data_IF_243890758594
#
_entry.id   IF_243890758594
#
_cell.length_a   1.000
_cell.length_b   1.000
_cell.length_c   1.000
_cell.angle_alpha   90.00
_cell.angle_beta   90.00
_cell.angle_gamma   90.00
#
_symmetry.space_group_name_H-M   'P 1'
#
loop_
_entity.id
_entity.type
_entity.pdbx_description
1 polymer ?
#
# COMPACT_ATOMS: atom_id res chain seq x y z
N UNK A 1 16.77 0.85 -4.27
CA UNK A 1 15.42 1.64 -4.79
C UNK A 1 14.96 2.70 -4.34
N UNK A 2 14.13 3.59 -4.98
CA UNK A 2 13.66 5.03 -5.04
C UNK A 2 12.52 5.26 -4.51
N UNK A 3 12.20 5.63 -3.11
CA UNK A 3 10.92 5.83 -2.28
C UNK A 3 10.44 7.28 -2.19
N UNK A 4 10.79 8.50 -2.78
CA UNK A 4 10.84 9.55 -2.59
C UNK A 4 9.22 9.59 -3.25
N UNK A 5 8.48 9.24 -4.14
CA UNK A 5 7.39 9.60 -4.28
C UNK A 5 6.58 8.35 -3.62
N UNK A 6 6.81 7.88 -2.31
CA UNK A 6 5.91 7.25 -1.56
C UNK A 6 5.67 7.86 -0.11
N UNK A 7 4.14 8.39 -0.23
CA UNK A 7 3.26 9.34 0.21
C UNK A 7 2.27 8.14 1.14
N UNK A 8 1.68 7.60 0.57
CA UNK A 8 0.16 6.73 0.47
C UNK A 8 0.37 5.42 1.51
N UNK A 9 -0.16 4.90 2.18
CA UNK A 9 -0.65 3.45 2.81
C UNK A 9 -1.55 3.03 2.55
N UNK A 10 -2.30 2.30 2.46
CA UNK A 10 -3.40 1.35 2.40
C UNK A 10 -3.56 0.22 2.76
N UNK A 11 -4.60 -0.78 3.82
CA UNK A 11 -5.02 -1.84 4.07
C UNK A 11 -5.90 -2.94 2.89
N UNK A 12 -5.25 -3.40 2.50
CA UNK A 12 -5.82 -4.70 1.60
C UNK A 12 -6.55 -6.01 2.28
N UNK A 13 -8.09 -5.93 1.98
CA UNK A 13 -8.71 -6.94 2.55
C UNK A 13 -8.83 -8.24 1.19
N UNK A 14 -8.39 -9.44 1.82
CA UNK A 14 -9.36 -10.27 0.40
C UNK A 14 -10.64 -10.19 0.40
N UNK A 15 -10.40 -10.87 -1.09
CA UNK A 15 -12.21 -10.93 -1.69
C UNK A 15 -12.30 -12.32 -1.86
N UNK A 16 -13.56 -12.97 -0.69
CA UNK A 16 -13.56 -14.13 -0.66
C UNK A 16 -13.24 -14.88 0.32
N UNK A 17 -13.19 -16.35 0.50
CA UNK A 17 -12.80 -17.11 1.41
C UNK A 17 -11.50 -17.29 1.37
N UNK A 18 -10.72 -16.95 0.81
CA UNK A 18 -9.42 -17.76 1.10
C UNK A 18 -7.87 -16.82 1.73
N UNK A 19 -7.35 -18.10 2.57
CA UNK A 19 -6.88 -18.01 3.50
C UNK A 19 -5.30 -17.41 3.61
N UNK A 20 -4.67 -16.92 1.89
CA UNK A 20 -3.80 -16.68 1.53
C UNK A 20 -3.41 -15.29 1.47
N UNK A 21 -2.56 -14.76 1.00
CA UNK A 21 -2.23 -13.59 1.17
C UNK A 21 -2.43 -12.42 -0.36
N UNK A 22 -3.25 -11.00 -0.58
CA UNK A 22 -3.81 -10.82 -1.35
C UNK A 22 -2.48 -10.43 -2.34
N UNK A 23 -2.70 -10.86 -4.20
CA UNK A 23 -1.52 -9.92 -4.77
C UNK A 23 -0.52 -11.45 -4.31
N UNK A 24 -0.52 -12.25 -3.39
CA UNK A 24 0.96 -13.64 -3.17
C UNK A 24 1.23 -13.74 -5.17
N UNK A 25 -0.11 -14.52 -6.30
CA UNK A 25 0.34 -14.72 -7.31
C UNK A 25 0.40 -13.81 -8.42
N UNK A 26 0.83 -12.53 -7.86
CA UNK A 26 0.81 -12.10 -8.91
C UNK A 26 1.64 -11.99 -10.10
N UNK A 27 1.74 -12.29 -11.64
CA UNK A 27 2.66 -12.65 -12.67
C UNK A 27 4.11 -11.67 -12.36
N UNK A 28 5.19 -12.50 -12.30
CA UNK A 28 6.46 -12.23 -11.71
C UNK A 28 7.01 -11.50 -12.49
N UNK A 29 6.44 -11.82 -14.27
CA UNK A 29 7.41 -10.64 -15.17
C UNK A 29 6.83 -9.20 -15.06
N UNK A 30 5.64 -9.05 -15.03
CA UNK A 30 4.85 -7.81 -15.01
C UNK A 30 5.14 -6.76 -13.57
N UNK A 31 4.51 -7.85 -12.93
CA UNK A 31 4.47 -7.45 -11.05
C UNK A 31 3.41 -6.18 -11.40
N UNK A 32 2.34 -6.24 -12.18
CA UNK A 32 1.27 -5.14 -12.53
C UNK A 32 0.08 -6.53 -11.85
N UNK A 33 -1.37 -5.26 -11.06
CA UNK A 33 -2.09 -6.08 -10.94
C UNK A 33 -3.37 -4.73 -10.65
N UNK A 34 -4.30 -5.04 -10.94
CA UNK A 34 -5.54 -4.02 -10.18
C UNK A 34 -5.80 -4.12 -8.96
N UNK A 35 -5.47 -2.78 -8.13
CA UNK A 35 -5.48 -2.49 -6.94
C UNK A 35 -6.79 -2.24 -6.70
N UNK A 36 -7.89 -2.87 -6.27
CA UNK A 36 -9.49 -2.61 -5.43
C UNK A 36 -9.68 -1.57 -4.82
N UNK A 37 -11.04 -1.34 -4.75
CA UNK A 37 -11.77 -0.19 -3.68
C UNK A 37 -12.64 -0.87 -3.30
N UNK A 38 -13.79 -0.49 -2.63
CA UNK A 38 -14.55 -0.43 -2.51
C UNK A 38 -15.65 0.54 -3.07
N UNK A 39 -16.70 0.18 -3.29
CA UNK A 39 -17.75 0.96 -3.73
C UNK A 39 -19.36 0.87 -3.12
N UNK A 40 -20.00 1.92 -3.26
CA UNK A 40 -19.39 3.51 -4.28
C UNK A 40 -18.77 4.91 -3.19
N UNK A 41 -18.78 3.75 -1.52
CA UNK A 41 -17.66 4.77 -0.76
C UNK A 41 -16.30 5.30 -0.94
N UNK A 42 -15.59 4.49 -2.11
CA UNK A 42 -14.23 4.90 -2.38
C UNK A 42 -13.60 5.90 -3.47
N UNK A 43 -15.02 6.16 -4.16
CA UNK A 43 -14.19 6.35 -5.19
C UNK A 43 -13.57 7.22 -5.44
N UNK A 44 -13.99 8.41 -4.58
CA UNK A 44 -13.00 9.98 -4.29
C UNK A 44 -11.95 9.69 -3.73
N UNK A 45 -12.16 8.26 -3.01
CA UNK A 45 -10.30 8.24 -2.06
C UNK A 45 -9.28 7.39 -3.25
N UNK A 46 -10.08 6.84 -4.24
CA UNK A 46 -9.46 5.87 -5.23
C UNK A 46 -8.91 6.28 -6.59
N UNK A 47 -8.99 8.24 -6.30
CA UNK A 47 -8.43 8.91 -7.25
C UNK A 47 -7.66 9.92 -6.75
N UNK A 48 -7.41 9.75 -5.50
CA UNK A 48 -6.19 10.76 -4.39
C UNK A 48 -4.76 10.45 -4.98
N UNK A 49 -4.36 9.02 -4.63
CA UNK A 49 -2.93 8.98 -5.24
C UNK A 49 -2.99 9.26 -6.96
N UNK A 50 -2.15 9.93 -7.38
CA UNK A 50 -1.55 10.47 -8.69
C UNK A 50 -0.85 9.46 -9.06
N UNK A 51 -0.49 9.00 -10.81
CA UNK A 51 0.05 8.74 -11.43
C UNK A 51 1.68 8.46 -10.96
N UNK A 52 2.69 7.75 -11.02
CA UNK A 52 4.19 7.55 -10.19
C UNK A 52 3.98 7.76 -8.57
N UNK A 53 3.03 8.16 -8.06
CA UNK A 53 2.86 7.79 -6.42
C UNK A 53 3.32 6.33 -5.86
N UNK A 54 3.97 6.17 -5.27
CA UNK A 54 3.78 5.01 -4.30
C UNK A 54 3.00 4.47 -3.06
N UNK A 55 2.51 3.07 -2.66
CA UNK A 55 2.16 3.39 -1.82
C UNK A 55 2.27 1.86 -1.01
N UNK A 56 2.33 1.72 0.47
CA UNK A 56 2.50 0.83 1.31
C UNK A 56 0.81 -0.54 1.53
N UNK A 57 1.00 -1.50 0.78
CA UNK A 57 0.39 -2.31 1.13
C UNK A 57 0.50 -3.08 2.93
N UNK A 58 -0.65 -3.30 3.31
CA UNK A 58 -0.74 -3.78 4.37
C UNK A 58 -1.40 -4.51 4.26
N UNK A 59 -1.31 -5.68 5.41
CA UNK A 59 -2.69 -6.99 4.95
C UNK A 59 -2.62 -7.56 6.63
N UNK A 60 -3.29 -8.30 7.05
CA UNK A 60 -3.02 -8.85 8.79
C UNK A 60 -1.45 -7.99 9.53
N UNK A 61 -1.51 -6.76 9.72
CA UNK A 61 -0.72 -6.14 10.38
C UNK A 61 0.67 -6.58 9.99
N UNK A 62 0.96 -6.96 8.86
CA UNK A 62 2.19 -6.91 8.04
C UNK A 62 2.38 -6.12 6.51
N UNK A 63 3.10 -5.62 6.20
CA UNK A 63 3.56 -4.91 5.22
C UNK A 63 3.91 -6.07 4.19
N UNK A 64 3.26 -5.96 2.89
CA UNK A 64 3.02 -7.14 2.04
C UNK A 64 3.66 -6.44 0.75
N UNK A 65 3.66 -5.08 0.28
CA UNK A 65 4.26 -4.70 -0.92
C UNK A 65 4.89 -3.18 -0.64
N UNK A 66 5.37 -2.11 -2.06
CA UNK A 66 5.10 -1.30 -1.92
C UNK A 66 4.36 -1.26 -3.65
N UNK A 67 3.76 -0.45 -3.77
CA UNK A 67 3.30 -0.65 -5.31
C UNK A 67 3.39 0.75 -6.06
N UNK A 68 3.97 1.12 -7.10
CA UNK A 68 3.46 2.30 -7.81
C UNK A 68 2.57 2.27 -8.63
N UNK A 69 1.81 3.57 -8.88
CA UNK A 69 0.36 3.73 -9.68
C UNK A 69 0.84 3.89 -10.88
N UNK A 70 0.07 3.50 -12.01
CA UNK A 70 1.09 3.48 -13.73
C UNK A 70 0.02 4.68 -13.92
N UNK A 71 -0.89 5.08 -13.66
CA UNK A 71 -2.20 6.07 -15.04
C UNK A 71 -2.78 6.49 -13.70
N UNK A 72 -3.41 7.60 -13.87
CA UNK A 72 -4.86 8.08 -13.26
C UNK A 72 -6.16 7.78 -13.28
N UNK A 73 -6.34 6.83 -14.24
CA UNK A 73 -7.99 6.11 -14.62
C UNK A 73 -8.09 5.59 -13.69
N UNK A 74 -9.36 5.84 -13.16
CA UNK A 74 -10.12 4.46 -12.39
C UNK A 74 -10.85 3.80 -13.00
N UNK A 75 -10.78 2.42 -12.93
CA UNK A 75 -11.48 1.53 -13.79
C UNK A 75 -12.39 0.73 -12.98
N UNK A 76 -13.44 0.43 -13.74
CA UNK A 76 -14.68 -0.59 -12.87
C UNK A 76 -14.36 -2.17 -13.63
N UNK A 77 -14.51 -2.85 -12.47
CA UNK A 77 -14.80 -4.24 -13.17
C UNK A 77 -16.12 -4.69 -13.06
N UNK A 78 -16.41 -5.44 -14.09
CA UNK A 78 -17.67 -5.94 -14.51
C UNK A 78 -18.14 -6.83 -13.51
N UNK A 79 -17.71 -6.88 -12.56
CA UNK A 79 -18.32 -8.16 -11.47
C UNK A 79 -18.96 -7.49 -10.53
N UNK A 80 -20.27 -7.90 -10.63
CA UNK A 80 -20.77 -7.49 -9.25
C UNK A 80 -20.96 -7.84 -8.08
N UNK A 81 -19.60 -7.03 -7.22
CA UNK A 81 -19.14 -6.96 -6.36
C UNK A 81 -19.44 -5.85 -5.44
N UNK A 82 -19.18 -5.51 -4.25
CA UNK A 82 -18.85 -4.32 -3.55
C UNK A 82 -17.16 -3.80 -4.27
N UNK A 83 -16.65 -4.60 -4.19
CA UNK A 83 -14.80 -4.03 -4.60
C UNK A 83 -14.73 -4.30 -6.44
N UNK A 84 -15.81 -3.46 -7.03
CA UNK A 84 -15.85 -3.23 -8.62
C UNK A 84 -14.91 -2.21 -8.83
N UNK A 85 -14.28 -1.20 -8.56
CA UNK A 85 -13.47 -0.08 -9.00
C UNK A 85 -12.01 -0.44 -8.58
N UNK A 86 -11.20 -0.11 -9.31
CA UNK A 86 -9.47 -0.44 -9.47
C UNK A 86 -8.85 0.55 -10.11
N UNK A 87 -7.00 0.60 -9.50
CA UNK A 87 -6.42 1.49 -10.49
C UNK A 87 -4.87 0.25 -10.63
N UNK A 88 -4.65 0.57 -11.79
CA UNK A 88 -3.65 -0.37 -12.37
C UNK A 88 -2.15 0.22 -11.35
N UNK A 89 -1.20 -0.71 -10.96
CA UNK A 89 -0.38 -0.43 -10.26
C UNK A 89 0.64 -1.65 -10.39
N UNK A 90 1.86 -0.90 -10.52
CA UNK A 90 3.38 -2.39 -10.45
C UNK A 90 3.82 -2.24 -9.27
N UNK A 91 3.86 -3.15 -8.65
CA UNK A 91 4.61 -3.81 -7.73
C UNK A 91 6.26 -3.76 -7.92
N UNK A 92 6.64 -2.59 -6.65
CA UNK A 92 7.96 -2.42 -6.70
C UNK A 92 9.15 -2.83 -5.42
N UNK A 93 8.05 -3.12 -4.95
CA UNK A 93 9.07 -4.23 -3.92
C UNK A 93 7.73 -5.40 -3.08
N UNK A 94 8.20 -6.68 -3.00
CA UNK A 94 7.06 -7.57 -2.23
C UNK A 94 7.34 -8.20 -1.61
N UNK A 95 7.07 -8.14 -0.42
CA UNK A 95 7.79 -9.51 0.51
C UNK A 95 8.36 -10.77 0.41
N UNK A 96 9.32 -11.21 -0.09
CA UNK A 96 9.80 -12.43 -0.17
C UNK A 96 9.53 -13.75 0.32
N UNK A 97 9.43 -13.35 1.58
CA UNK A 97 8.44 -14.72 1.97
C UNK A 97 7.17 -14.58 3.00
N UNK A 98 5.99 -14.73 2.09
CA UNK A 98 4.65 -15.02 2.34
C UNK A 98 4.78 -15.77 3.99
N UNK A 99 5.28 -16.53 4.12
CA UNK A 99 5.26 -17.28 5.76
C UNK A 99 5.38 -16.01 7.05
N UNK A 100 6.10 -15.54 6.39
CA UNK A 100 6.90 -13.84 7.76
C UNK A 100 6.98 -12.84 6.99
N UNK A 101 6.36 -12.01 6.52
CA UNK A 101 6.33 -10.38 5.68
C UNK A 101 6.99 -9.74 7.23
N UNK A 102 7.07 -8.84 7.10
CA UNK A 102 7.76 -7.98 7.72
C UNK A 102 6.42 -7.41 8.31
N UNK A 103 7.10 -7.00 9.94
CA UNK A 103 5.45 -6.10 10.88
C UNK A 103 5.30 -4.90 10.53
N UNK A 104 4.26 -4.38 10.42
CA UNK A 104 4.06 -3.19 9.78
C UNK A 104 4.68 -2.11 10.96
N UNK A 105 4.90 -2.34 12.05
CA UNK A 105 5.48 -1.59 13.25
C UNK A 105 6.81 -1.18 12.93
N UNK A 106 7.48 -2.01 12.35
CA UNK A 106 8.95 -2.38 12.39
C UNK A 106 9.02 -1.52 11.12
N UNK A 107 8.15 -1.48 10.07
CA UNK A 107 8.37 -0.92 9.21
C UNK A 107 7.80 0.59 9.05
N UNK A 108 6.75 1.15 9.89
CA UNK A 108 6.53 2.03 10.37
C UNK A 108 7.13 2.73 11.22
N UNK A 109 7.70 2.30 12.31
CA UNK A 109 8.75 2.84 13.34
C UNK A 109 8.02 3.10 14.58
N UNK A 110 6.72 2.73 14.39
CA UNK A 110 5.56 2.71 15.47
C UNK A 110 4.71 1.94 15.75
N UNK A 111 4.22 1.57 16.77
CA UNK A 111 3.05 0.87 16.96
C UNK A 111 1.26 1.73 15.61
N UNK A 112 1.85 0.81 14.56
CA UNK A 112 0.64 1.28 13.77
C UNK A 112 -1.39 0.60 13.80
N UNK A 113 -2.11 1.18 14.32
CA UNK A 113 -3.24 1.23 14.82
C UNK A 113 -4.48 1.49 13.10
N UNK A 114 -3.70 1.21 12.10
CA UNK A 114 -4.75 1.63 10.85
C UNK A 114 -5.76 0.32 9.76
N UNK A 115 -7.11 0.61 9.99
CA UNK A 115 -7.61 -0.02 10.00
C UNK A 115 -8.71 0.30 8.33
N UNK A 116 -9.70 -0.27 7.75
CA UNK A 116 -10.44 0.20 6.80
C UNK A 116 -9.90 0.16 5.23
N UNK A 117 -10.29 0.18 4.24
CA UNK A 117 -9.71 -0.11 2.80
C UNK A 117 -9.58 0.63 2.10
N UNK A 118 -9.34 2.52 2.91
CA UNK A 118 -9.19 3.36 2.08
C UNK A 118 -7.55 4.08 2.05
N UNK A 119 -7.16 4.15 0.91
CA UNK A 119 -5.62 4.75 0.45
C UNK A 119 -5.79 6.15 1.98
N UNK A 120 -4.72 5.56 2.48
CA UNK A 120 -4.06 7.51 3.52
C UNK A 120 -3.22 7.70 3.02
N UNK A 121 -3.09 9.16 3.43
CA UNK A 121 -1.82 9.85 2.88
C UNK A 121 -1.00 10.22 4.24
N UNK A 122 0.57 9.28 4.51
CA UNK A 122 1.04 9.32 5.24
C UNK A 122 1.24 10.37 6.44
N UNK A 123 1.51 11.42 5.64
CA UNK A 123 1.76 12.64 6.38
C UNK A 123 0.49 13.47 6.87
N UNK A 124 -0.83 13.02 6.73
CA UNK A 124 -1.98 13.40 7.36
C UNK A 124 -2.62 12.40 8.69
N UNK A 125 -1.61 10.83 8.96
CA UNK A 125 -2.08 10.03 10.21
C UNK A 125 -1.20 11.20 10.97
N UNK A 126 -1.99 10.96 12.28
CA UNK A 126 -1.86 11.99 13.45
C UNK A 126 -0.33 11.18 14.30
N UNK A 127 -0.38 9.55 14.33
CA UNK A 127 0.90 8.89 14.83
C UNK A 127 1.91 9.28 14.02
N UNK A 128 1.51 9.47 12.78
CA UNK A 128 2.58 9.39 11.76
C UNK A 128 3.57 10.43 11.59
N UNK A 129 2.69 12.16 12.16
CA UNK A 129 3.58 12.95 12.79
C UNK A 129 3.87 13.26 13.90
N UNK A 130 3.21 12.78 14.95
CA UNK A 130 4.07 12.60 16.24
C UNK A 130 5.20 11.67 16.27
N UNK A 131 5.64 10.49 15.57
CA UNK A 131 6.48 9.84 15.49
C UNK A 131 7.94 10.98 14.66
N UNK A 132 7.73 11.42 13.22
CA UNK A 132 8.27 11.29 12.07
C UNK A 132 8.60 13.02 11.76
N UNK A 133 7.54 13.95 12.40
CA UNK A 133 7.71 15.20 11.91
C UNK A 133 9.02 15.67 12.85
N UNK A 134 9.34 15.32 13.78
CA UNK A 134 10.26 15.91 14.83
C UNK A 134 11.31 15.03 14.48
N UNK A 135 11.71 14.11 13.32
CA UNK A 135 12.45 13.15 13.06
C UNK A 135 12.93 13.48 11.79
N UNK A 136 12.40 14.61 10.97
CA UNK A 136 12.81 15.37 9.52
C UNK A 136 11.50 14.44 8.50
N UNK A 137 10.11 13.47 9.26
CA UNK A 137 8.89 13.63 7.87
C UNK A 137 9.28 12.30 6.96
N UNK A 138 8.80 12.89 5.93
CA UNK A 138 8.11 11.83 5.16
C UNK A 138 9.92 11.27 4.43
N UNK A 139 10.98 12.47 4.71
CA UNK A 139 11.95 12.15 3.61
C UNK A 139 12.64 11.00 4.52
N UNK A 140 12.70 11.36 5.82
CA UNK A 140 13.72 10.42 6.86
C UNK A 140 12.72 9.07 6.76
N UNK A 141 11.12 9.43 7.31
CA UNK A 141 10.34 7.49 7.04
C UNK A 141 11.05 6.83 6.35
N UNK A 142 10.98 7.39 4.60
CA UNK A 142 11.69 7.33 3.45
C UNK A 142 12.52 6.51 3.47
N UNK A 143 13.71 7.02 3.65
CA UNK A 143 15.39 6.27 4.31
C UNK A 143 15.38 5.31 5.18
N UNK A 144 13.91 5.39 6.33
CA UNK A 144 14.14 4.39 7.05
C UNK A 144 13.77 3.08 6.83
N UNK A 145 12.68 3.05 6.38
CA UNK A 145 11.96 1.95 5.15
C UNK A 145 13.32 1.26 4.23
N UNK A 146 14.23 2.11 3.48
CA UNK A 146 15.21 1.78 2.67
C UNK A 146 16.00 0.61 3.58
N UNK A 147 16.22 1.16 4.78
CA UNK A 147 17.43 0.44 5.55
C UNK A 147 16.53 -0.48 5.81
N UNK A 148 15.58 -0.86 6.84
CA UNK A 148 14.64 -2.21 6.88
C UNK A 148 14.26 -2.74 6.63
N UNK A 149 14.27 -2.67 4.77
CA UNK A 149 14.12 -3.64 3.45
C UNK A 149 15.02 -3.61 3.50
N UNK A 150 16.53 -3.16 3.78
CA UNK A 150 17.80 -3.77 2.87
C UNK A 150 17.50 -3.12 1.62
N UNK A 151 16.76 -2.23 0.98
CA UNK A 151 16.64 -1.79 -0.33
C UNK A 151 17.58 -1.03 -1.17
N UNK A 152 18.90 -0.45 -0.29
CA UNK A 152 19.91 0.49 -0.02
C UNK A 152 20.97 -0.11 -1.20
#
# INVERSE_FOLDING_TARGET
MDLTELKWTKNINHQGDDKYWAYEDINTDLKIFALHWKKPEYKDNAIRPKEGELIILRQRTKVTHIVKLLNNTLYNDDRDTEFNIYRLVQAVWIADYWSVPPDQDAIFGYHVHLEGGKVMELENLPTFKEHWDSRGGLPEFQKHILKVLKLG
#
